data_IF_130626762138
#
_entry.id   IF_130626762138
#
_cell.length_a   1.000
_cell.length_b   1.000
_cell.length_c   1.000
_cell.angle_alpha   90.00
_cell.angle_beta   90.00
_cell.angle_gamma   90.00
#
_symmetry.space_group_name_H-M   'P 1'
#
loop_
_entity.id
_entity.type
_entity.pdbx_description
1 polymer ?
#
# COMPACT_ATOMS: atom_id res chain seq x y z
N UNK A 1 27.85 -56.42 43.09
CA UNK A 1 28.60 -55.89 41.84
C UNK A 1 28.19 -56.41 40.67
N UNK A 2 27.61 -56.40 39.82
CA UNK A 2 26.89 -57.02 38.62
C UNK A 2 27.38 -56.02 37.41
N UNK A 3 28.14 -56.64 36.22
CA UNK A 3 28.35 -55.85 35.01
C UNK A 3 27.18 -54.92 33.62
N UNK A 4 27.32 -53.78 33.73
CA UNK A 4 26.59 -53.14 32.64
C UNK A 4 26.72 -53.78 31.37
N UNK A 5 25.18 -54.31 30.78
CA UNK A 5 25.58 -54.79 29.16
C UNK A 5 25.48 -53.47 28.60
N UNK A 6 26.46 -53.61 27.18
CA UNK A 6 26.59 -52.67 26.66
C UNK A 6 25.29 -53.12 25.42
N UNK A 7 24.99 -52.57 24.94
CA UNK A 7 23.56 -52.60 24.14
C UNK A 7 24.33 -51.89 22.36
N UNK A 8 24.85 -53.06 22.15
CA UNK A 8 25.37 -52.70 20.50
C UNK A 8 24.01 -52.24 19.40
N UNK A 9 24.83 -50.74 19.13
CA UNK A 9 23.79 -50.03 18.48
C UNK A 9 24.07 -50.86 16.69
N UNK A 10 22.83 -51.21 15.88
CA UNK A 10 22.68 -51.63 14.83
C UNK A 10 22.25 -50.64 14.02
N UNK A 11 23.21 -50.21 12.49
CA UNK A 11 22.63 -48.88 11.93
C UNK A 11 22.23 -50.16 10.95
N UNK A 12 20.99 -49.15 10.72
CA UNK A 12 20.43 -49.34 9.50
C UNK A 12 20.78 -49.22 7.76
N UNK A 13 20.67 -50.76 6.95
CA UNK A 13 21.18 -50.66 5.51
C UNK A 13 20.68 -49.88 5.09
N UNK A 14 21.67 -49.79 4.03
CA UNK A 14 21.53 -48.97 2.35
C UNK A 14 20.21 -49.27 1.90
N UNK A 15 19.45 -48.87 1.55
CA UNK A 15 18.78 -48.77 0.85
C UNK A 15 18.86 -47.85 -0.96
N UNK A 16 18.48 -49.11 -1.80
CA UNK A 16 19.11 -48.80 -3.29
C UNK A 16 18.72 -47.25 -3.44
N UNK A 17 19.50 -46.56 -4.24
CA UNK A 17 18.68 -45.75 -5.38
C UNK A 17 18.20 -45.89 -6.44
N UNK A 18 16.72 -46.25 -6.97
CA UNK A 18 16.01 -46.22 -7.80
C UNK A 18 16.27 -45.17 -8.67
N UNK A 19 16.85 -44.65 -9.65
CA UNK A 19 16.83 -43.96 -11.19
C UNK A 19 15.39 -43.88 -11.36
N UNK A 20 14.74 -43.00 -10.95
CA UNK A 20 13.54 -42.61 -11.92
C UNK A 20 13.98 -41.52 -12.95
N UNK A 21 13.89 -41.92 -14.11
CA UNK A 21 13.93 -41.05 -15.20
C UNK A 21 12.97 -39.49 -15.37
N UNK A 22 13.16 -38.90 -15.01
CA UNK A 22 12.14 -37.66 -15.21
C UNK A 22 12.46 -37.00 -16.14
N UNK A 23 11.39 -37.22 -17.65
CA UNK A 23 11.70 -36.60 -18.63
C UNK A 23 11.15 -35.31 -18.12
N UNK A 24 12.35 -34.45 -18.64
CA UNK A 24 12.05 -32.31 -18.67
C UNK A 24 11.04 -31.92 -19.34
N UNK A 25 9.87 -31.39 -18.95
CA UNK A 25 8.57 -31.00 -19.66
C UNK A 25 9.26 -29.92 -20.49
N UNK A 26 8.73 -30.23 -21.90
CA UNK A 26 9.23 -29.54 -23.16
C UNK A 26 9.03 -28.20 -22.53
N UNK A 27 10.15 -27.05 -23.01
CA UNK A 27 9.82 -25.96 -23.17
C UNK A 27 8.00 -25.36 -24.06
N UNK A 28 7.29 -24.89 -22.97
CA UNK A 28 6.41 -23.99 -23.73
C UNK A 28 6.47 -22.58 -23.48
N UNK A 29 6.55 -21.74 -24.82
CA UNK A 29 6.69 -21.05 -25.30
C UNK A 29 6.18 -19.72 -24.38
N UNK A 30 6.35 -19.03 -23.92
CA UNK A 30 5.53 -18.30 -23.40
C UNK A 30 5.30 -17.17 -23.73
N UNK A 31 4.17 -17.05 -23.75
CA UNK A 31 3.21 -15.55 -25.04
C UNK A 31 4.67 -14.27 -24.81
N UNK A 32 5.03 -13.76 -26.47
CA UNK A 32 5.43 -12.38 -25.94
C UNK A 32 4.55 -11.58 -25.97
N UNK A 33 4.92 -10.85 -24.41
CA UNK A 33 4.12 -9.40 -24.10
C UNK A 33 4.41 -8.31 -25.12
N UNK A 34 3.82 -8.37 -26.35
CA UNK A 34 4.24 -7.35 -27.22
C UNK A 34 3.63 -6.15 -26.45
N UNK A 35 4.74 -5.40 -26.44
CA UNK A 35 4.86 -3.75 -25.72
C UNK A 35 3.19 -3.58 -25.80
N UNK A 36 2.42 -2.59 -25.42
CA UNK A 36 1.21 -1.85 -25.21
C UNK A 36 1.29 -0.64 -25.62
N UNK A 37 2.68 -0.06 -26.59
CA UNK A 37 2.59 1.21 -26.96
C UNK A 37 2.08 1.26 -27.97
N UNK A 38 1.40 0.79 -28.78
CA UNK A 38 0.52 0.74 -29.83
C UNK A 38 -1.15 0.93 -29.54
N UNK A 39 -1.59 0.58 -28.49
CA UNK A 39 -2.98 0.59 -27.87
C UNK A 39 -2.80 1.85 -27.18
N UNK A 40 -1.71 2.88 -26.82
CA UNK A 40 -1.40 3.95 -25.96
C UNK A 40 -1.46 4.94 -27.35
N UNK A 41 -0.87 4.92 -28.15
CA UNK A 41 -1.24 6.23 -29.07
C UNK A 41 -2.27 5.85 -30.11
N UNK A 42 -3.37 4.90 -29.49
CA UNK A 42 -4.66 4.71 -30.53
C UNK A 42 -5.25 5.76 -29.53
N UNK A 43 -5.22 5.60 -28.43
CA UNK A 43 -5.85 6.10 -27.31
C UNK A 43 -5.99 7.94 -27.33
N UNK A 44 -4.55 8.35 -27.82
CA UNK A 44 -3.90 9.48 -27.75
C UNK A 44 -4.43 10.37 -29.13
N UNK A 45 -4.33 9.84 -30.13
CA UNK A 45 -4.93 10.30 -31.47
C UNK A 45 -6.54 10.50 -31.44
N UNK A 46 -7.39 9.46 -30.43
CA UNK A 46 -8.64 9.84 -30.57
C UNK A 46 -8.86 11.27 -29.44
N UNK A 47 -8.43 11.42 -28.60
CA UNK A 47 -8.51 12.27 -27.38
C UNK A 47 -8.16 13.91 -28.36
N UNK A 48 -7.55 13.95 -29.49
CA UNK A 48 -7.26 15.00 -29.75
C UNK A 48 -7.83 15.47 -31.66
N UNK A 49 -8.48 14.60 -31.83
CA UNK A 49 -10.04 14.72 -33.01
C UNK A 49 -11.27 15.36 -31.92
N UNK A 50 -11.29 15.02 -30.71
CA UNK A 50 -12.76 15.22 -30.03
C UNK A 50 -12.04 16.68 -29.97
N UNK A 51 -11.00 17.63 -29.60
CA UNK A 51 -11.45 18.96 -28.91
C UNK A 51 -11.40 19.39 -30.40
N UNK A 52 -10.96 19.67 -31.77
CA UNK A 52 -10.70 20.41 -33.08
C UNK A 52 -12.25 20.31 -33.85
N UNK A 53 -13.47 19.68 -33.21
CA UNK A 53 -14.86 19.45 -33.71
C UNK A 53 -15.96 20.21 -33.13
N UNK A 54 -15.50 21.41 -32.01
CA UNK A 54 -16.39 21.93 -31.39
C UNK A 54 -15.74 23.68 -31.70
N UNK A 55 -14.72 24.06 -32.68
CA UNK A 55 -14.64 25.42 -32.79
C UNK A 55 -15.99 26.18 -33.19
N UNK A 56 -16.68 26.91 -32.39
CA UNK A 56 -17.56 27.91 -32.91
C UNK A 56 -16.84 28.73 -32.34
N UNK A 57 -16.81 29.86 -32.56
CA UNK A 57 -16.55 31.55 -32.36
C UNK A 57 -17.61 32.06 -31.71
N UNK A 58 -17.39 32.71 -30.81
CA UNK A 58 -17.82 34.00 -30.22
C UNK A 58 -17.52 34.99 -29.63
N UNK A 59 -17.77 36.00 -30.37
CA UNK A 59 -16.79 36.85 -30.10
C UNK A 59 -16.73 37.84 -28.23
N UNK A 60 -15.66 38.72 -28.22
CA UNK A 60 -15.58 39.95 -28.06
C UNK A 60 -16.41 40.47 -26.38
N UNK A 61 -15.47 40.96 -25.67
CA UNK A 61 -15.55 41.90 -24.43
C UNK A 61 -16.25 41.37 -23.07
N UNK A 62 -15.06 41.78 -22.12
CA UNK A 62 -14.56 42.06 -21.41
C UNK A 62 -13.57 41.73 -20.51
N UNK A 63 -12.51 43.00 -19.95
CA UNK A 63 -11.48 42.77 -19.54
C UNK A 63 -12.05 42.70 -18.19
N UNK A 64 -11.78 41.75 -17.57
CA UNK A 64 -11.84 41.71 -15.89
C UNK A 64 -11.09 40.26 -15.26
N UNK A 65 -10.05 40.30 -14.27
CA UNK A 65 -9.49 39.29 -13.07
C UNK A 65 -9.33 37.98 -13.34
N UNK A 66 -7.57 38.29 -14.02
CA UNK A 66 -6.90 36.92 -13.80
C UNK A 66 -6.50 36.87 -12.75
N UNK A 67 -7.30 36.87 -11.63
CA UNK A 67 -7.11 36.17 -10.42
C UNK A 67 -8.07 34.98 -9.57
N UNK A 68 -9.13 34.43 -10.55
CA UNK A 68 -9.40 33.43 -9.92
C UNK A 68 -9.28 31.94 -9.82
N UNK A 69 -8.02 31.90 -11.20
CA UNK A 69 -8.05 30.35 -11.46
C UNK A 69 -7.11 29.84 -10.51
N UNK A 70 -6.13 30.34 -9.56
CA UNK A 70 -5.01 29.97 -8.88
C UNK A 70 -5.53 29.18 -7.56
N UNK A 71 -7.05 29.58 -6.21
CA UNK A 71 -7.48 28.95 -5.62
C UNK A 71 -7.98 27.71 -5.84
N UNK A 72 -8.66 27.55 -6.91
CA UNK A 72 -9.37 26.18 -6.99
C UNK A 72 -8.20 24.65 -7.37
N UNK A 73 -7.11 24.63 -8.02
CA UNK A 73 -5.97 24.05 -8.00
C UNK A 73 -5.62 23.06 -6.05
N UNK A 74 -5.26 24.12 -5.48
CA UNK A 74 -5.17 23.79 -4.28
C UNK A 74 -6.79 23.24 -3.28
N UNK A 75 -7.51 23.19 -3.74
CA UNK A 75 -8.69 22.82 -2.92
C UNK A 75 -8.91 21.13 -3.48
N UNK A 76 -8.66 20.52 -4.46
CA UNK A 76 -9.06 19.03 -5.19
C UNK A 76 -8.66 18.20 -4.21
N UNK A 77 -6.73 18.33 -4.25
CA UNK A 77 -6.77 17.36 -3.03
C UNK A 77 -7.12 17.30 -1.80
N UNK A 78 -6.97 18.28 -1.22
CA UNK A 78 -8.46 18.33 0.30
C UNK A 78 -9.63 17.96 -0.12
N UNK A 79 -10.10 18.13 -1.02
CA UNK A 79 -11.50 17.83 -1.04
C UNK A 79 -12.03 16.12 -1.32
N UNK A 80 -10.13 15.68 -2.50
CA UNK A 80 -10.88 14.15 -2.60
C UNK A 80 -10.20 13.70 -0.81
N UNK A 81 -9.18 14.20 -0.73
CA UNK A 81 -8.85 13.55 1.36
C UNK A 81 -9.98 13.34 2.08
N UNK A 82 -10.92 14.40 2.04
CA UNK A 82 -12.18 14.37 3.15
C UNK A 82 -12.90 13.81 2.21
N UNK A 83 -13.34 13.11 1.14
CA UNK A 83 -14.33 12.28 0.64
C UNK A 83 -13.92 11.07 1.48
N UNK A 84 -12.26 10.26 1.30
CA UNK A 84 -11.55 9.54 1.50
C UNK A 84 -11.73 9.44 3.27
N UNK A 85 -11.39 10.28 3.73
CA UNK A 85 -12.08 10.21 5.18
C UNK A 85 -13.35 9.52 5.47
N UNK A 86 -14.17 10.26 4.39
CA UNK A 86 -15.94 9.95 5.00
C UNK A 86 -16.34 8.30 5.03
N UNK A 87 -15.71 8.23 3.25
CA UNK A 87 -15.93 6.35 3.13
C UNK A 87 -15.14 5.52 3.78
N UNK A 88 -14.04 5.64 4.76
CA UNK A 88 -13.16 4.99 5.58
C UNK A 88 -14.03 5.19 6.58
N UNK A 89 -14.63 6.25 7.37
CA UNK A 89 -15.27 6.20 8.31
C UNK A 89 -16.86 5.37 8.39
N UNK A 90 -17.26 5.50 6.93
CA UNK A 90 -18.07 4.43 6.56
C UNK A 90 -17.65 2.56 6.40
N UNK A 91 -16.71 2.36 6.87
CA UNK A 91 -15.78 1.21 6.67
C UNK A 91 -15.83 0.84 4.85
N UNK A 92 -16.14 1.41 3.81
CA UNK A 92 -15.93 1.47 2.09
C UNK A 92 -14.40 1.51 2.13
N UNK A 93 -13.87 0.97 2.35
CA UNK A 93 -11.99 1.09 2.34
C UNK A 93 -11.35 1.13 0.98
N UNK A 94 -12.17 0.12 -0.25
CA UNK A 94 -12.01 0.50 -1.46
C UNK A 94 -12.72 1.70 -2.08
N UNK A 95 -13.62 2.02 -2.26
CA UNK A 95 -14.11 3.71 -2.47
C UNK A 95 -12.82 4.58 -1.67
N UNK A 96 -12.36 4.95 -0.92
CA UNK A 96 -11.84 5.45 0.22
C UNK A 96 -10.50 5.33 -0.74
N UNK A 97 -9.88 4.45 -0.91
CA UNK A 97 -8.98 4.30 -1.79
C UNK A 97 -8.85 5.08 -2.98
N UNK A 98 -9.51 4.52 -3.52
CA UNK A 98 -9.59 5.38 -5.24
C UNK A 98 -9.95 6.95 -4.44
N UNK A 99 -10.58 7.79 -3.49
CA UNK A 99 -10.56 9.01 -2.99
C UNK A 99 -9.23 9.46 -2.65
N UNK A 100 -8.27 8.70 -1.92
CA UNK A 100 -7.06 8.91 -1.60
C UNK A 100 -6.09 9.08 -3.07
N UNK A 101 -6.11 8.27 -3.69
CA UNK A 101 -5.47 8.00 -5.02
C UNK A 101 -5.75 9.07 -5.62
N UNK A 102 -6.88 9.53 -5.72
CA UNK A 102 -7.07 10.85 -6.60
C UNK A 102 -6.57 12.07 -5.69
N UNK A 103 -6.33 12.44 -4.61
CA UNK A 103 -6.12 13.25 -3.34
C UNK A 103 -4.38 13.30 -4.04
N UNK A 104 -3.52 12.07 -3.61
CA UNK A 104 -2.54 11.98 -4.31
C UNK A 104 -2.26 12.40 -5.78
N UNK A 105 -2.60 11.96 -6.96
CA UNK A 105 -2.55 12.56 -8.09
C UNK A 105 -1.89 14.20 -8.08
N UNK A 106 -3.17 14.63 -7.41
CA UNK A 106 -3.23 15.93 -7.53
C UNK A 106 -1.50 16.29 -6.96
N UNK A 107 -1.66 15.86 -5.02
CA UNK A 107 -0.64 16.67 -3.98
C UNK A 107 -0.13 15.41 -3.97
N UNK A 108 1.31 14.69 -4.81
CA UNK A 108 2.12 13.41 -4.39
C UNK A 108 2.72 13.39 -3.03
N UNK A 109 2.77 14.78 -2.44
CA UNK A 109 3.71 15.04 -1.15
C UNK A 109 2.70 15.00 0.09
N UNK A 110 1.43 14.71 0.09
CA UNK A 110 0.36 14.71 0.94
C UNK A 110 0.53 13.64 1.77
N UNK A 111 1.15 14.16 3.02
CA UNK A 111 1.57 12.56 3.87
C UNK A 111 0.38 12.36 4.30
N UNK A 112 -0.64 12.62 4.86
CA UNK A 112 -1.54 12.01 5.34
C UNK A 112 -2.77 11.21 4.54
N UNK A 113 -2.55 11.76 3.04
CA UNK A 113 -3.27 11.20 2.12
C UNK A 113 -2.62 9.76 2.19
N UNK A 114 -1.06 9.94 2.15
CA UNK A 114 -0.73 8.24 2.09
C UNK A 114 -0.58 7.69 3.35
N UNK A 115 -1.16 8.06 4.30
CA UNK A 115 -1.16 7.20 5.79
C UNK A 115 -2.48 6.66 5.44
N UNK A 116 -3.42 7.37 5.37
CA UNK A 116 -4.88 6.85 5.01
C UNK A 116 -5.56 5.90 4.12
N UNK A 117 -4.65 6.18 2.93
CA UNK A 117 -4.56 5.14 1.75
C UNK A 117 -3.50 3.87 1.96
N UNK A 118 -2.65 3.82 2.94
CA UNK A 118 -1.74 2.22 3.66
C UNK A 118 -3.13 1.65 4.67
N UNK A 119 -3.68 2.71 5.16
CA UNK A 119 -4.98 2.31 5.88
C UNK A 119 -6.21 1.43 5.69
N UNK A 120 -6.45 2.22 4.42
CA UNK A 120 -7.61 1.59 3.80
C UNK A 120 -7.20 0.65 2.98
N UNK A 121 -6.08 -0.03 2.47
CA UNK A 121 -5.10 -1.13 1.84
C UNK A 121 -5.14 -1.87 2.51
N UNK A 122 -4.54 -1.74 3.93
CA UNK A 122 -4.74 -2.90 5.08
C UNK A 122 -5.94 -3.21 5.57
N UNK A 123 -6.83 -2.48 5.48
CA UNK A 123 -8.30 -3.00 5.82
C UNK A 123 -9.05 -4.06 5.02
N UNK A 124 -8.39 -4.06 3.76
CA UNK A 124 -9.04 -4.73 2.53
C UNK A 124 -8.33 -5.83 2.70
N UNK A 125 -7.19 -6.17 3.61
CA UNK A 125 -6.51 -7.53 3.72
C UNK A 125 -5.17 -8.16 3.26
N UNK A 126 -4.77 -9.28 3.48
CA UNK A 126 -3.48 -9.54 3.40
C UNK A 126 -2.48 -9.54 1.89
N UNK A 127 -3.42 -9.31 1.21
CA UNK A 127 -2.84 -9.08 -0.41
C UNK A 127 -2.28 -7.58 -0.84
N UNK A 128 -2.87 -7.09 0.02
CA UNK A 128 -1.98 -5.05 -0.32
C UNK A 128 -1.27 -4.69 0.86
N UNK A 129 -1.17 -5.83 1.86
CA UNK A 129 -0.01 -5.71 3.15
C UNK A 129 1.15 -4.87 2.62
N UNK A 130 1.83 -5.27 1.44
CA UNK A 130 2.78 -4.62 1.03
C UNK A 130 2.70 -3.28 0.49
N UNK A 131 2.12 -3.20 -0.02
CA UNK A 131 1.19 -1.87 -0.64
C UNK A 131 0.94 -0.59 0.32
N UNK A 132 0.42 -1.03 1.56
CA UNK A 132 0.22 -0.38 2.79
C UNK A 132 1.38 -0.03 2.94
N UNK A 133 2.60 -1.03 3.17
CA UNK A 133 3.20 -0.74 4.13
C UNK A 133 4.47 0.36 3.38
N UNK A 134 4.24 0.38 2.10
CA UNK A 134 5.33 1.57 0.98
C UNK A 134 4.95 2.87 1.35
N UNK A 135 2.97 2.82 1.61
CA UNK A 135 2.58 4.15 1.78
C UNK A 135 2.25 4.75 2.89
N UNK A 136 2.46 3.69 4.17
CA UNK A 136 3.38 4.18 5.35
C UNK A 136 4.65 4.59 5.56
N UNK A 137 5.51 3.85 4.88
CA UNK A 137 7.03 4.40 4.70
C UNK A 137 7.07 5.66 4.21
N UNK A 138 5.98 5.98 3.19
CA UNK A 138 5.70 7.19 2.19
C UNK A 138 5.60 8.38 2.98
N UNK A 139 4.35 8.59 4.24
CA UNK A 139 3.58 9.12 4.79
C UNK A 139 4.86 9.71 5.78
N UNK A 140 5.49 8.09 6.77
CA UNK A 140 6.82 8.94 7.42
C UNK A 140 8.28 9.58 6.61
N UNK A 141 8.27 9.39 5.59
CA UNK A 141 8.95 10.04 5.10
C UNK A 141 9.40 11.48 4.90
N UNK A 142 7.46 11.66 4.66
CA UNK A 142 7.22 12.88 3.96
C UNK A 142 7.16 13.68 5.22
N UNK A 143 6.83 13.36 6.29
CA UNK A 143 6.50 13.67 7.52
C UNK A 143 6.79 12.92 8.72
N UNK A 144 7.81 13.09 8.87
CA UNK A 144 8.50 12.17 9.82
C UNK A 144 7.95 12.27 11.50
N UNK A 145 7.33 13.15 12.14
CA UNK A 145 6.38 13.64 13.23
C UNK A 145 5.13 12.71 12.76
N UNK A 146 4.57 12.06 11.76
CA UNK A 146 3.39 12.08 11.74
C UNK A 146 2.79 10.50 12.67
N UNK A 147 2.65 10.91 13.74
CA UNK A 147 2.14 9.38 14.70
C UNK A 147 1.60 8.64 14.51
N UNK A 148 0.37 9.13 13.61
CA UNK A 148 -1.13 8.14 13.51
C UNK A 148 -0.21 6.95 12.17
N UNK A 149 1.04 7.53 11.57
CA UNK A 149 1.55 6.51 10.55
C UNK A 149 2.19 5.69 10.73
N UNK A 150 3.23 5.82 12.54
CA UNK A 150 3.60 5.11 12.59
C UNK A 150 2.68 4.00 13.50
N UNK A 151 1.74 4.13 14.22
CA UNK A 151 1.24 3.26 14.84
C UNK A 151 -0.04 2.43 13.92
N UNK A 152 0.09 3.03 12.66
CA UNK A 152 -0.97 2.17 11.55
C UNK A 152 0.40 1.13 11.28
N UNK A 153 1.51 1.33 10.99
CA UNK A 153 2.15 1.03 10.17
C UNK A 153 2.99 -0.47 11.31
N UNK A 154 2.66 -0.19 12.59
CA UNK A 154 3.10 -0.90 13.59
C UNK A 154 2.08 -2.00 13.90
N UNK A 155 0.71 -1.82 13.80
CA UNK A 155 -0.25 -2.56 13.85
C UNK A 155 0.35 -3.56 12.55
N UNK A 156 0.35 -2.76 11.33
CA UNK A 156 0.59 -3.69 9.89
C UNK A 156 1.62 -4.90 10.07
N UNK A 157 3.13 -4.31 10.56
CA UNK A 157 3.76 -5.28 11.13
C UNK A 157 3.28 -6.49 12.01
N UNK A 158 2.55 -6.29 13.05
CA UNK A 158 1.98 -7.36 13.88
C UNK A 158 1.23 -8.13 12.76
N UNK A 159 0.31 -8.04 12.13
CA UNK A 159 -0.32 -8.52 11.42
C UNK A 159 0.62 -9.19 9.80
N UNK A 160 1.99 -8.98 9.26
CA UNK A 160 2.80 -9.41 9.32
C UNK A 160 3.58 -10.82 9.85
N UNK A 161 3.62 -10.64 10.90
CA UNK A 161 4.20 -11.67 11.94
C UNK A 161 5.86 -10.85 12.29
N UNK A 162 6.25 -9.58 12.02
CA UNK A 162 6.64 -8.60 12.28
C UNK A 162 6.94 -7.64 13.71
N UNK A 163 6.62 -8.41 14.49
CA UNK A 163 6.70 -7.72 16.08
C UNK A 163 7.87 -6.69 16.19
N UNK A 164 9.13 -7.08 16.27
CA UNK A 164 10.31 -6.83 16.30
C UNK A 164 10.18 -5.26 15.45
N UNK A 165 9.57 -5.08 14.57
CA UNK A 165 9.21 -3.96 13.65
C UNK A 165 8.39 -2.93 13.74
N UNK A 166 7.75 -3.60 14.67
CA UNK A 166 6.27 -2.99 15.26
C UNK A 166 6.94 -2.34 16.99
N UNK A 167 7.78 -2.92 17.56
CA UNK A 167 8.30 -2.72 18.64
C UNK A 167 9.27 -1.36 18.67
N UNK A 168 9.81 -0.91 17.01
CA UNK A 168 10.16 0.07 16.90
C UNK A 168 9.82 0.94 16.86
N UNK A 169 8.61 1.27 15.97
CA UNK A 169 7.50 1.78 15.95
C UNK A 169 6.98 2.42 17.12
N UNK A 170 6.86 1.55 17.81
CA UNK A 170 6.36 2.02 19.28
C UNK A 170 7.51 2.76 20.03
N UNK A 171 8.50 2.60 19.91
CA UNK A 171 9.15 3.36 20.80
C UNK A 171 9.46 4.63 19.98
N UNK A 172 9.33 4.56 19.04
CA UNK A 172 9.43 6.35 17.80
C UNK A 172 8.00 6.74 18.74
N UNK A 173 6.67 6.49 18.74
CA UNK A 173 5.74 6.57 19.48
C UNK A 173 5.69 7.04 20.66
N UNK A 174 6.54 6.53 21.48
CA UNK A 174 6.48 6.84 22.82
C UNK A 174 7.09 7.99 23.44
N UNK A 175 7.85 8.56 22.13
CA UNK A 175 8.52 10.01 22.18
C UNK A 175 7.34 11.22 21.35
N UNK A 176 6.66 10.49 20.24
CA UNK A 176 6.01 11.36 19.70
C UNK A 176 4.71 11.52 19.86
N UNK A 177 3.84 10.68 20.62
CA UNK A 177 2.60 10.18 20.91
C UNK A 177 2.45 9.53 21.82
N UNK A 178 2.25 9.47 23.53
CA UNK A 178 2.03 8.51 24.29
C UNK A 178 0.93 8.11 23.79
N UNK A 179 -0.39 8.31 24.03
CA UNK A 179 -1.43 7.85 23.95
C UNK A 179 -1.84 6.77 22.77
N UNK A 180 -1.19 7.33 21.26
CA UNK A 180 -1.06 6.03 20.86
C UNK A 180 -0.03 5.14 21.02
N UNK A 181 1.16 4.98 21.39
CA UNK A 181 1.68 4.39 22.06
C UNK A 181 1.33 3.69 23.02
N UNK A 182 0.65 3.63 23.81
CA UNK A 182 -0.42 3.14 25.05
C UNK A 182 -1.12 1.69 23.87
N UNK A 183 -1.92 2.39 22.69
CA UNK A 183 -2.32 1.26 21.80
C UNK A 183 -1.84 0.75 21.06
N UNK A 184 -1.16 0.80 20.87
CA UNK A 184 0.15 -0.04 19.59
C UNK A 184 0.42 -0.98 21.10
N UNK A 185 1.12 -0.43 22.05
CA UNK A 185 1.49 -1.39 23.15
C UNK A 185 0.66 -3.03 23.54
N UNK A 186 -0.85 -2.36 23.50
CA UNK A 186 -2.15 -2.61 24.02
C UNK A 186 -2.15 -4.17 23.09
N UNK A 187 -1.87 -3.76 21.38
CA UNK A 187 -2.13 -4.50 20.23
C UNK A 187 -0.98 -5.57 20.22
N UNK A 188 0.29 -4.94 20.32
CA UNK A 188 1.11 -5.97 20.72
C UNK A 188 1.20 -6.99 22.14
N UNK A 189 0.71 -6.72 22.64
CA UNK A 189 0.50 -7.41 24.06
C UNK A 189 -0.74 -8.41 23.67
N UNK A 190 -1.93 -7.89 23.10
CA UNK A 190 -2.69 -8.61 23.15
C UNK A 190 -3.36 -9.47 21.84
N UNK A 191 -2.81 -9.25 21.20
CA UNK A 191 -3.35 -9.24 19.24
C UNK A 191 -4.48 -8.85 18.90
N UNK A 192 -5.10 -7.69 19.30
CA UNK A 192 -6.23 -7.43 19.14
C UNK A 192 -5.89 -6.06 18.82
N UNK A 193 -6.95 -5.51 17.56
CA UNK A 193 -6.89 -4.30 16.91
C UNK A 193 -8.37 -4.03 17.51
N UNK A 194 -8.41 -2.58 18.52
CA UNK A 194 -9.56 -2.25 18.51
C UNK A 194 -10.05 -1.18 17.01
N UNK A 195 -11.79 -2.16 16.68
CA UNK A 195 -12.37 -1.32 15.86
C UNK A 195 -13.09 -0.59 16.09
#
# INVERSE_FOLDING_TARGET
MRPIASKKIEQPGRAAARRSNAVAPSSEVLPHFQNNETVMKSYFTLFTIYIIATGTAFGAGSKTGGAALKSEQGAQPVQFYNQGIQLMHAKKFTEAQVKFEQALAENPTFAEAHNNLGYSLRKQGPQNYSKALEHYNKAIQLKPNLAEAYEYRGVLFLKMGRKVDAEKDLATLKALKPKLANELEEVIQTGNEEN
#
